data_IF_040686276911
#
_entry.id   IF_040686276911
#
_cell.length_a   1.000
_cell.length_b   1.000
_cell.length_c   1.000
_cell.angle_alpha   90.00
_cell.angle_beta   90.00
_cell.angle_gamma   90.00
#
_symmetry.space_group_name_H-M   'P 1'
#
loop_
_entity.id
_entity.type
_entity.pdbx_description
1 polymer ?
#
# COMPACT_ATOMS: atom_id res chain seq x y z
N UNK A 1 4.31 -8.73 4.19
CA UNK A 1 4.39 -7.99 5.41
C UNK A 1 3.87 -6.54 5.51
N UNK A 2 4.07 -5.65 4.58
CA UNK A 2 3.53 -4.33 4.51
C UNK A 2 2.21 -4.20 4.58
N UNK A 3 1.07 -5.28 3.91
CA UNK A 3 -0.21 -5.50 3.88
C UNK A 3 -1.15 -5.70 4.24
N UNK A 4 -0.05 -6.88 5.85
CA UNK A 4 -0.84 -7.28 6.77
C UNK A 4 -0.57 -6.29 8.13
N UNK A 5 0.58 -5.83 8.42
CA UNK A 5 1.30 -5.14 9.50
C UNK A 5 0.40 -4.06 9.73
N UNK A 6 0.21 -4.02 10.91
CA UNK A 6 -0.47 -2.53 11.73
C UNK A 6 0.34 -2.28 13.03
N UNK A 7 0.03 -1.22 13.37
CA UNK A 7 0.60 -0.65 14.47
C UNK A 7 -0.16 0.55 15.23
N UNK A 8 -0.07 0.92 16.08
CA UNK A 8 -0.85 1.72 17.44
C UNK A 8 -1.40 3.19 16.08
N UNK A 9 -0.61 3.33 15.09
CA UNK A 9 -1.17 4.75 14.64
C UNK A 9 -1.31 4.40 13.06
N UNK A 10 -1.85 3.32 13.31
CA UNK A 10 -2.73 2.37 11.85
C UNK A 10 -2.09 1.05 11.13
N UNK A 11 -2.36 1.16 10.02
CA UNK A 11 -1.44 -0.01 9.01
C UNK A 11 -0.70 0.31 8.53
N UNK A 12 0.88 -0.36 8.23
CA UNK A 12 1.88 0.00 7.45
C UNK A 12 1.32 0.13 5.54
N UNK A 13 0.53 -0.20 5.74
CA UNK A 13 -0.39 -0.13 4.02
C UNK A 13 -0.90 1.60 3.86
N UNK A 14 -1.87 1.92 4.77
CA UNK A 14 -1.95 3.34 5.09
C UNK A 14 -0.71 4.19 5.11
N UNK A 15 0.51 4.13 6.03
CA UNK A 15 1.52 4.58 5.68
C UNK A 15 2.01 4.78 4.43
N UNK A 16 2.47 3.94 3.53
CA UNK A 16 3.09 3.38 2.45
C UNK A 16 2.44 4.54 1.78
N UNK A 17 0.93 4.66 1.31
CA UNK A 17 0.07 5.67 0.22
C UNK A 17 0.31 6.78 0.89
N UNK A 18 0.14 7.10 2.10
CA UNK A 18 0.25 8.46 2.23
C UNK A 18 1.83 8.76 2.03
N UNK A 19 2.71 8.76 2.08
CA UNK A 19 4.27 8.45 1.52
C UNK A 19 4.45 8.90 -0.02
N UNK A 20 3.56 7.65 -0.76
CA UNK A 20 3.61 8.21 -2.04
C UNK A 20 2.95 9.12 -2.73
N UNK A 21 1.71 9.64 -1.70
CA UNK A 21 1.10 10.45 -2.00
C UNK A 21 1.77 12.10 -2.08
N UNK A 22 2.18 12.00 -0.94
CA UNK A 22 3.28 13.57 -0.12
C UNK A 22 4.81 13.17 -1.26
N UNK A 23 5.05 12.11 -1.78
CA UNK A 23 6.58 12.51 -2.99
C UNK A 23 5.99 12.79 -4.00
N UNK A 24 4.50 12.09 -4.35
CA UNK A 24 4.37 12.85 -5.94
C UNK A 24 3.66 14.61 -5.73
N UNK A 25 3.25 15.41 -4.94
CA UNK A 25 2.56 16.51 -4.78
C UNK A 25 4.42 16.99 -4.71
N UNK A 26 5.62 16.49 -4.22
CA UNK A 26 6.43 17.16 -4.38
C UNK A 26 7.39 17.03 -6.27
N UNK A 27 6.53 16.32 -6.94
CA UNK A 27 7.23 15.59 -8.22
C UNK A 27 8.23 14.99 -7.78
N UNK A 28 8.68 14.23 -7.11
CA UNK A 28 9.25 13.34 -5.87
C UNK A 28 8.93 11.50 -6.94
N UNK A 29 8.94 11.49 -8.23
CA UNK A 29 8.48 9.69 -8.66
C UNK A 29 9.78 9.12 -8.40
N UNK A 30 9.36 7.75 -7.43
CA UNK A 30 9.70 6.62 -7.27
C UNK A 30 9.62 5.39 -7.92
N UNK A 31 10.02 4.88 -9.04
CA UNK A 31 9.47 3.83 -9.54
C UNK A 31 9.34 2.19 -9.17
N UNK A 32 10.50 2.27 -7.74
CA UNK A 32 10.15 1.02 -6.94
C UNK A 32 9.43 1.20 -6.08
N UNK A 33 9.21 2.23 -5.45
CA UNK A 33 7.89 3.37 -4.21
C UNK A 33 6.50 2.48 -5.49
N UNK A 34 6.49 2.91 -6.62
CA UNK A 34 5.20 3.03 -7.52
C UNK A 34 4.82 1.64 -7.53
N UNK A 35 5.96 0.48 -7.83
CA UNK A 35 5.99 -0.90 -7.90
C UNK A 35 5.58 -1.56 -6.75
N UNK A 36 5.84 -1.13 -5.73
CA UNK A 36 5.87 -1.76 -4.37
C UNK A 36 3.76 -1.29 -3.79
N UNK A 37 3.94 -0.20 -4.39
CA UNK A 37 2.41 0.39 -3.55
C UNK A 37 1.20 -0.28 -4.99
N UNK A 38 1.89 -0.59 -5.90
CA UNK A 38 0.70 -1.79 -6.74
C UNK A 38 0.86 -3.59 -6.65
N UNK A 39 2.52 -3.45 -6.09
CA UNK A 39 1.79 -5.40 -5.22
C UNK A 39 1.09 -5.02 -3.86
N UNK A 40 0.93 -4.17 -2.81
CA UNK A 40 0.68 -4.12 -1.92
C UNK A 40 -1.19 -3.64 -1.95
N UNK A 41 -1.14 -2.52 -3.20
CA UNK A 41 -2.95 -2.70 -4.07
C UNK A 41 -3.70 -4.29 -4.12
N UNK A 42 -2.66 -4.94 -5.01
CA UNK A 42 -3.01 -6.45 -5.64
C UNK A 42 -3.33 -7.16 -4.32
N UNK A 43 -2.87 -7.40 -3.06
CA UNK A 43 -2.75 -8.12 -2.04
C UNK A 43 -3.36 -7.85 -1.08
N UNK A 44 -4.16 -6.33 -1.25
CA UNK A 44 -5.25 -5.54 0.08
C UNK A 44 -6.59 -6.28 -1.05
N UNK A 45 -6.47 -6.15 -2.23
CA UNK A 45 -7.85 -6.47 -2.61
C UNK A 45 -7.90 -7.95 -3.28
N UNK A 46 -6.67 -8.98 -3.14
CA UNK A 46 -7.18 -10.42 -3.37
C UNK A 46 -7.71 -10.86 -1.71
N UNK A 47 -7.46 -10.12 -0.66
CA UNK A 47 -7.49 -10.63 0.96
C UNK A 47 -9.08 -9.99 1.07
N UNK A 48 -10.04 -9.26 -0.10
CA UNK A 48 -11.39 -8.81 -0.23
C UNK A 48 -12.02 -9.91 -1.23
N UNK A 49 -11.66 -10.75 -1.56
CA UNK A 49 -12.63 -12.16 -2.30
C UNK A 49 -13.09 -12.80 -0.88
N UNK A 50 -14.58 -12.49 -0.45
CA UNK A 50 -15.19 -13.69 0.14
C UNK A 50 -15.87 -15.07 -0.36
N UNK A 51 -15.09 -16.09 -0.06
CA UNK A 51 -15.58 -17.30 -0.77
C UNK A 51 -16.29 -17.60 -1.66
N UNK A 52 -15.23 -18.77 -2.04
CA UNK A 52 -15.59 -19.43 -3.64
C UNK A 52 -15.65 -20.63 -3.35
N UNK A 53 -17.02 -21.21 -3.18
CA UNK A 53 -18.24 -22.19 -3.08
C UNK A 53 -17.53 -23.55 -2.65
#
# INVERSE_FOLDING_TARGET
LIARASGPLGTNAQYLFSLDQELRKLGMYDACLDDLVGKVRHLLGESSQPGLA
#
